data_IF_361904210012
#
_entry.id   IF_361904210012
#
_cell.length_a   1.000
_cell.length_b   1.000
_cell.length_c   1.000
_cell.angle_alpha   90.00
_cell.angle_beta   90.00
_cell.angle_gamma   90.00
#
_symmetry.space_group_name_H-M   'P 1'
#
loop_
_entity.id
_entity.type
_entity.pdbx_description
1 polymer ?
#
# COMPACT_ATOMS: atom_id res chain seq x y z
N UNK A 1 -9.04 0.53 -30.68
CA UNK A 1 -7.35 0.66 -31.22
C UNK A 1 -6.66 0.05 -29.97
N UNK A 2 -5.22 -0.07 -30.33
CA UNK A 2 -4.27 -0.76 -29.53
C UNK A 2 -3.60 0.34 -28.44
N UNK A 3 -3.00 1.69 -29.55
CA UNK A 3 -2.80 2.64 -29.66
C UNK A 3 -3.12 3.64 -28.57
N UNK A 4 -4.37 4.18 -27.67
CA UNK A 4 -4.91 4.89 -26.88
C UNK A 4 -5.03 4.00 -25.23
N UNK A 5 -4.48 5.49 -24.44
CA UNK A 5 -4.61 5.39 -22.95
C UNK A 5 -6.28 4.61 -22.55
N UNK A 6 -6.32 3.64 -21.69
CA UNK A 6 -7.55 2.86 -21.06
C UNK A 6 -7.68 3.53 -19.97
N UNK A 7 -8.74 3.77 -19.37
CA UNK A 7 -9.14 4.15 -18.15
C UNK A 7 -10.56 2.87 -17.84
N UNK A 8 -10.21 1.61 -16.91
CA UNK A 8 -11.13 0.78 -16.61
C UNK A 8 -10.86 0.43 -15.51
N UNK A 9 -12.13 0.94 -14.76
CA UNK A 9 -12.43 0.32 -13.72
C UNK A 9 -12.98 -0.96 -13.31
N UNK A 10 -12.80 -1.22 -11.92
CA UNK A 10 -13.07 -2.80 -11.41
C UNK A 10 -14.66 -3.07 -11.87
N UNK A 11 -15.03 -2.35 -11.52
CA UNK A 11 -17.01 -2.02 -11.94
C UNK A 11 -17.01 -2.30 -13.33
N UNK A 12 -16.21 -2.05 -14.30
CA UNK A 12 -16.47 -2.38 -15.70
C UNK A 12 -15.44 -3.74 -16.18
N UNK A 13 -14.02 -3.68 -15.09
CA UNK A 13 -13.23 -4.86 -15.52
C UNK A 13 -13.61 -6.57 -15.06
N UNK A 14 -14.45 -6.15 -13.86
CA UNK A 14 -14.84 -7.38 -13.20
C UNK A 14 -13.71 -8.16 -12.65
N UNK A 15 -13.97 -8.64 -11.74
CA UNK A 15 -12.87 -9.92 -11.07
C UNK A 15 -12.46 -11.18 -11.65
N UNK A 16 -11.39 -12.04 -11.66
CA UNK A 16 -10.98 -12.83 -12.23
C UNK A 16 -12.24 -14.22 -11.61
N UNK A 17 -12.60 -15.41 -12.12
CA UNK A 17 -13.43 -16.20 -11.47
C UNK A 17 -12.38 -17.02 -10.41
N UNK A 18 -11.11 -17.21 -11.04
CA UNK A 18 -10.52 -17.77 -9.60
C UNK A 18 -10.05 -17.42 -8.74
N UNK A 19 -10.12 -18.15 -7.62
CA UNK A 19 -9.82 -17.86 -6.02
C UNK A 19 -8.19 -17.95 -5.78
N UNK A 20 -7.55 -16.41 -5.88
CA UNK A 20 -5.88 -16.92 -5.24
C UNK A 20 -6.29 -16.59 -4.13
N UNK A 21 -5.11 -17.36 -3.51
CA UNK A 21 -4.82 -17.81 -2.22
C UNK A 21 -3.14 -17.95 -1.59
N UNK A 22 -3.14 -17.29 -1.05
CA UNK A 22 -1.82 -16.53 -0.04
C UNK A 22 -2.09 -16.76 1.47
N UNK A 23 -1.35 -17.40 2.39
CA UNK A 23 -1.29 -17.11 3.41
C UNK A 23 -2.95 -17.58 4.48
N UNK A 24 -3.43 -16.15 5.02
CA UNK A 24 -4.60 -15.99 5.44
C UNK A 24 -5.47 -15.22 4.33
N UNK A 25 -4.91 -14.88 3.07
CA UNK A 25 -5.48 -14.20 1.97
C UNK A 25 -6.25 -14.87 1.25
N UNK A 26 -7.38 -14.54 0.62
CA UNK A 26 -7.75 -15.52 -0.25
C UNK A 26 -9.36 -13.91 -1.18
N UNK A 27 -8.80 -13.85 -2.32
CA UNK A 27 -9.49 -13.04 -2.77
C UNK A 27 -9.53 -13.22 -4.67
N UNK A 28 -10.55 -13.15 -5.27
CA UNK A 28 -11.06 -12.42 -7.00
C UNK A 28 -9.89 -11.08 -6.88
N UNK A 29 -8.71 -11.32 -8.29
CA UNK A 29 -8.79 -10.64 -8.76
C UNK A 29 -8.95 -9.83 -9.54
N UNK A 30 -8.95 -8.26 -9.53
CA UNK A 30 -9.07 -7.43 -11.16
C UNK A 30 -8.51 -7.92 -12.02
N UNK A 31 -9.67 -8.15 -12.93
CA UNK A 31 -9.05 -8.37 -14.05
C UNK A 31 -8.19 -7.70 -14.83
N UNK A 32 -7.99 -6.69 -14.60
CA UNK A 32 -7.14 -5.47 -15.44
C UNK A 32 -5.61 -6.45 -14.87
N UNK A 33 -5.74 -6.48 -13.74
CA UNK A 33 -4.49 -6.85 -12.97
C UNK A 33 -3.92 -8.83 -13.44
N UNK A 34 -5.23 -9.25 -12.92
CA UNK A 34 -5.05 -10.48 -13.42
C UNK A 34 -4.47 -11.25 -14.79
N UNK A 35 -5.84 -10.41 -15.65
CA UNK A 35 -6.03 -10.90 -17.13
C UNK A 35 -5.28 -10.18 -18.56
N UNK A 36 -5.43 -8.59 -17.67
CA UNK A 36 -5.24 -7.78 -19.11
C UNK A 36 -3.35 -7.04 -18.88
N UNK A 37 -3.41 -6.73 -18.22
CA UNK A 37 -1.71 -6.26 -17.63
C UNK A 37 -0.53 -7.33 -17.86
N UNK A 38 0.46 -6.87 -18.32
CA UNK A 38 1.86 -7.47 -18.24
C UNK A 38 2.21 -7.51 -17.10
N UNK A 39 2.52 -5.96 -16.85
CA UNK A 39 3.62 -5.54 -15.70
C UNK A 39 2.37 -4.08 -14.57
N UNK A 40 2.77 -3.77 -13.57
CA UNK A 40 1.82 -2.83 -12.71
C UNK A 40 2.54 -1.47 -12.83
N UNK A 41 2.75 -0.41 -12.41
CA UNK A 41 2.70 0.71 -11.66
C UNK A 41 1.83 0.80 -10.88
N UNK A 42 2.19 0.89 -9.59
CA UNK A 42 1.30 0.93 -8.17
C UNK A 42 1.63 2.54 -8.00
N UNK A 43 0.51 2.99 -7.99
CA UNK A 43 0.09 4.49 -7.57
C UNK A 43 -0.35 5.25 -6.01
N UNK A 44 0.11 5.00 -5.34
CA UNK A 44 -0.59 5.18 -3.91
C UNK A 44 -0.54 6.63 -3.46
N UNK A 45 -0.81 7.00 -2.39
CA UNK A 45 -0.87 8.37 -1.69
C UNK A 45 -0.32 8.74 -0.58
N UNK A 46 0.60 9.34 -0.14
CA UNK A 46 1.00 9.21 0.90
C UNK A 46 0.06 9.93 2.34
N UNK A 47 -0.59 8.16 3.06
CA UNK A 47 -1.62 8.91 3.85
C UNK A 47 -1.42 7.97 4.61
N UNK A 48 -2.18 8.46 6.03
CA UNK A 48 -3.23 7.28 6.77
C UNK A 48 -3.85 6.48 6.75
N UNK A 49 -4.56 5.69 7.81
CA UNK A 49 -5.27 4.76 7.34
C UNK A 49 -5.79 4.18 8.84
N UNK A 50 -6.83 5.02 9.24
CA UNK A 50 -8.06 4.74 10.94
C UNK A 50 -7.68 3.05 11.36
N UNK A 51 -6.99 2.66 10.75
CA UNK A 51 -7.19 0.84 11.30
C UNK A 51 -5.74 -0.03 11.03
N UNK A 52 -5.38 0.38 9.54
CA UNK A 52 -4.22 -0.42 8.88
C UNK A 52 -2.87 0.60 9.24
N UNK A 53 -3.09 1.93 10.13
CA UNK A 53 -1.84 2.94 10.17
C UNK A 53 -1.58 4.09 8.94
N UNK A 54 -0.99 3.15 7.84
CA UNK A 54 -1.01 3.83 6.96
C UNK A 54 -1.42 3.17 5.25
N UNK A 55 -1.65 3.64 4.40
CA UNK A 55 -2.24 3.32 2.97
C UNK A 55 -0.63 4.32 2.22
N UNK A 56 -0.03 3.15 1.82
CA UNK A 56 1.04 3.11 1.24
C UNK A 56 1.18 2.38 -0.24
N UNK A 57 2.32 1.26 -0.69
CA UNK A 57 2.53 0.76 -2.02
C UNK A 57 2.03 -0.46 -1.16
N UNK A 58 2.18 -1.35 0.14
CA UNK A 58 1.44 -2.78 -0.16
C UNK A 58 -0.14 -2.92 0.24
N UNK A 59 -0.34 -1.66 1.09
CA UNK A 59 -2.04 -1.63 1.31
C UNK A 59 -2.88 -1.54 0.08
N UNK A 60 -2.32 -0.66 -0.87
CA UNK A 60 -2.96 0.12 -2.08
C UNK A 60 -3.66 -0.66 -3.17
N UNK A 61 -2.72 -2.05 -2.47
CA UNK A 61 -3.32 -3.56 -4.16
C UNK A 61 -4.50 -4.00 -3.06
N UNK A 62 -5.03 -3.42 -1.97
CA UNK A 62 -6.34 -3.96 -1.77
C UNK A 62 -7.55 -3.18 -2.60
N UNK A 63 -7.04 -2.24 -3.17
CA UNK A 63 -7.54 -1.70 -4.51
C UNK A 63 -7.72 -2.57 -5.87
N UNK A 64 -7.09 -3.64 -5.72
CA UNK A 64 -6.79 -4.53 -6.84
C UNK A 64 -7.96 -5.85 -6.56
N UNK A 65 -8.32 -6.37 -5.38
CA UNK A 65 -9.59 -7.50 -4.75
C UNK A 65 -10.48 -7.26 -4.35
N UNK A 66 -11.61 -7.94 -4.67
CA UNK A 66 -13.03 -7.66 -4.49
C UNK A 66 -13.22 -8.17 -3.10
N UNK A 67 -12.56 -7.99 -1.58
CA UNK A 67 -13.34 -8.05 -0.73
C UNK A 67 -12.24 -7.74 0.32
N UNK A 68 -11.73 -6.18 0.26
CA UNK A 68 -10.97 -5.75 1.06
C UNK A 68 -11.05 -4.98 2.84
N UNK A 69 -12.70 -5.51 2.75
CA UNK A 69 -13.16 -4.78 4.19
C UNK A 69 -12.97 -6.50 4.92
N UNK A 70 -12.32 -7.37 4.24
CA UNK A 70 -12.43 -8.19 5.50
C UNK A 70 -10.76 -8.51 6.08
N UNK A 71 -9.74 -7.62 5.31
CA UNK A 71 -8.57 -7.61 5.84
C UNK A 71 -8.08 -6.66 6.99
N UNK A 72 -8.99 -5.93 7.47
CA UNK A 72 -9.02 -4.90 8.77
C UNK A 72 -8.78 -5.31 10.04
N UNK A 73 -9.20 -6.75 10.44
CA UNK A 73 -8.66 -7.47 12.07
C UNK A 73 -7.41 -7.32 12.07
N UNK A 74 -6.78 -7.17 13.23
CA UNK A 74 -5.04 -7.57 13.64
C UNK A 74 -4.30 -5.67 12.73
N UNK A 75 -5.43 -4.97 12.78
CA UNK A 75 -4.51 -3.37 12.12
C UNK A 75 -4.22 -4.17 10.55
N UNK A 76 -4.58 -5.03 10.03
CA UNK A 76 -4.36 -5.68 8.40
C UNK A 76 -3.40 -6.49 8.78
N UNK A 77 -2.34 -7.21 9.64
CA UNK A 77 -1.39 -8.13 9.68
C UNK A 77 -1.91 -9.13 9.84
N UNK A 78 -1.51 -10.48 9.51
CA UNK A 78 -0.74 -10.33 8.38
C UNK A 78 -1.16 -10.39 6.22
N UNK A 79 -2.80 -9.23 6.84
CA UNK A 79 -3.15 -9.52 5.34
C UNK A 79 -2.86 -8.63 4.67
N UNK A 80 -2.81 -7.87 4.87
CA UNK A 80 -1.27 -6.46 3.24
C UNK A 80 -0.17 -7.39 3.10
N UNK A 81 0.53 -8.10 3.87
CA UNK A 81 1.76 -8.84 3.82
C UNK A 81 0.83 -10.25 2.44
N UNK A 82 0.22 -11.12 2.98
CA UNK A 82 -0.31 -12.03 2.30
C UNK A 82 -0.79 -11.60 0.61
N UNK A 83 -1.71 -10.45 0.60
CA UNK A 83 -2.20 -10.31 -0.21
C UNK A 83 -0.94 -9.88 -1.57
N UNK A 84 -0.07 -8.99 -0.94
CA UNK A 84 1.19 -8.70 -1.83
C UNK A 84 2.06 -9.88 -2.50
N UNK A 85 1.75 -11.08 -1.42
CA UNK A 85 2.41 -12.87 -2.19
C UNK A 85 1.42 -13.28 -3.60
N UNK A 86 0.57 -12.85 -3.48
CA UNK A 86 -0.55 -13.16 -4.66
C UNK A 86 0.28 -13.32 -6.04
N UNK A 87 0.37 -14.14 -6.62
CA UNK A 87 0.91 -14.89 -7.92
C UNK A 87 0.96 -13.31 -8.78
N UNK A 88 -0.38 -13.37 -9.43
CA UNK A 88 -0.11 -11.52 -9.98
C UNK A 88 0.38 -10.37 -9.47
N UNK A 89 0.02 -10.19 -8.54
CA UNK A 89 0.60 -9.28 -7.44
C UNK A 89 1.93 -9.09 -7.40
N UNK A 90 2.58 -9.87 -6.78
CA UNK A 90 4.08 -10.12 -6.73
C UNK A 90 4.84 -10.73 -7.78
N UNK A 91 4.30 -10.57 -8.92
CA UNK A 91 5.23 -11.02 -9.88
C UNK A 91 4.74 -9.25 -10.86
N UNK A 92 3.84 -8.83 -10.81
CA UNK A 92 3.19 -7.91 -12.01
C UNK A 92 3.51 -6.16 -11.42
N UNK A 93 3.50 -6.36 -9.76
CA UNK A 93 3.98 -4.91 -9.32
C UNK A 93 5.98 -4.83 -9.60
N UNK A 94 5.68 -4.12 -10.12
CA UNK A 94 7.43 -3.78 -10.67
C UNK A 94 7.64 -2.28 -10.13
N UNK A 95 7.03 -1.08 -10.16
CA UNK A 95 7.53 0.24 -9.62
C UNK A 95 6.24 0.87 -9.01
N UNK A 96 6.66 1.27 -7.60
CA UNK A 96 5.79 2.19 -7.15
C UNK A 96 6.08 3.54 -7.24
N UNK A 97 5.21 4.72 -7.38
CA UNK A 97 5.20 6.23 -7.62
C UNK A 97 4.46 6.12 -6.40
N UNK A 98 4.45 7.04 -5.02
CA UNK A 98 3.60 7.54 -4.56
C UNK A 98 3.56 9.04 -4.51
N UNK A 99 2.23 9.11 -4.77
CA UNK A 99 1.87 10.57 -4.78
C UNK A 99 2.48 11.10 -3.12
N UNK A 100 3.05 12.17 -2.67
CA UNK A 100 3.03 12.72 -1.92
C UNK A 100 3.33 14.20 -1.85
N UNK A 101 2.02 14.74 -2.88
CA UNK A 101 1.80 16.39 -3.44
C UNK A 101 1.51 17.21 -2.26
N UNK A 102 0.02 15.91 -1.95
CA UNK A 102 -0.63 16.48 -0.37
C UNK A 102 -0.74 15.06 0.17
N UNK A 103 -0.49 15.28 1.70
CA UNK A 103 -0.21 14.12 2.55
C UNK A 103 -1.39 14.25 3.65
N UNK A 104 -1.61 12.79 4.42
CA UNK A 104 -2.66 13.03 5.15
C UNK A 104 -2.01 12.69 6.27
N UNK A 105 -2.00 12.63 7.58
CA UNK A 105 -1.01 12.27 9.02
C UNK A 105 -2.43 11.58 9.58
N UNK A 106 -3.66 12.03 9.28
CA UNK A 106 -4.78 11.78 9.99
C UNK A 106 -6.08 11.06 9.70
N UNK A 107 -7.36 10.52 9.81
CA UNK A 107 -8.71 10.18 9.81
C UNK A 107 -8.85 9.88 8.34
N UNK A 108 -7.66 9.34 7.90
CA UNK A 108 -8.26 7.93 6.39
C UNK A 108 -8.91 7.08 6.95
N UNK A 109 -9.26 6.73 5.70
CA UNK A 109 -9.17 6.42 4.82
C UNK A 109 -9.53 7.27 3.75
N UNK A 110 -10.82 8.18 4.06
CA UNK A 110 -11.54 9.40 3.64
C UNK A 110 -10.15 10.68 3.23
N UNK A 111 -10.40 11.55 2.69
CA UNK A 111 -9.39 12.64 2.46
C UNK A 111 -10.25 14.08 3.14
N UNK A 112 -9.23 13.62 4.34
CA UNK A 112 -9.83 14.96 5.27
C UNK A 112 -8.63 16.12 5.30
N UNK A 113 -8.64 17.17 5.20
CA UNK A 113 -8.05 18.59 4.81
C UNK A 113 -7.44 19.04 6.02
N UNK A 114 -8.39 19.31 7.18
CA UNK A 114 -8.04 19.71 8.27
C UNK A 114 -6.66 18.55 9.03
N UNK A 115 -6.05 17.30 8.50
CA UNK A 115 -5.43 16.40 8.50
C UNK A 115 -4.06 16.09 7.75
N UNK A 116 -4.51 17.47 5.79
CA UNK A 116 -3.87 17.53 4.97
C UNK A 116 -2.49 18.26 5.02
N UNK A 117 -1.42 18.07 4.12
CA UNK A 117 -0.79 19.08 4.06
C UNK A 117 0.19 19.01 2.74
N UNK A 118 0.74 20.00 2.33
CA UNK A 118 1.61 20.20 1.00
C UNK A 118 2.81 19.90 1.48
N UNK A 119 3.38 18.07 1.33
CA UNK A 119 4.85 17.72 1.11
C UNK A 119 5.39 17.76 0.08
N UNK A 120 4.68 18.21 -1.18
CA UNK A 120 5.53 18.44 -2.31
C UNK A 120 6.32 17.65 -2.82
N UNK A 121 5.70 16.18 -2.80
CA UNK A 121 7.33 15.09 -3.13
C UNK A 121 6.66 13.99 -4.02
N UNK A 122 7.54 13.08 -4.55
CA UNK A 122 7.06 12.09 -4.91
C UNK A 122 7.75 10.90 -4.42
N UNK A 123 7.71 9.80 -4.23
CA UNK A 123 8.36 8.50 -3.62
C UNK A 123 7.99 7.26 -4.54
N UNK A 124 9.42 7.27 -5.01
CA UNK A 124 9.60 6.44 -6.43
C UNK A 124 10.53 5.09 -5.61
N UNK A 125 10.09 4.18 -5.43
CA UNK A 125 10.83 2.60 -5.29
C UNK A 125 10.26 1.42 -5.99
N UNK A 126 11.19 0.67 -6.03
CA UNK A 126 10.86 -0.98 -6.51
C UNK A 126 11.18 -1.60 -5.51
N UNK A 127 10.84 -1.48 -3.88
CA UNK A 127 11.06 -2.18 -2.71
C UNK A 127 9.57 -1.53 -2.58
N UNK A 128 8.82 -2.18 -1.77
CA UNK A 128 7.46 -2.00 -1.42
C UNK A 128 7.33 -1.76 0.20
N UNK A 129 7.97 -2.40 0.67
CA UNK A 129 8.51 -2.48 2.00
C UNK A 129 9.25 -0.86 2.52
N UNK A 130 9.99 -1.13 2.00
CA UNK A 130 10.85 0.22 1.93
C UNK A 130 10.38 1.38 1.93
N UNK A 131 9.39 1.47 0.50
CA UNK A 131 8.60 2.77 0.54
C UNK A 131 7.57 3.04 1.86
N UNK A 132 7.36 1.86 2.26
CA UNK A 132 5.79 2.05 3.21
C UNK A 132 6.66 2.41 4.68
N UNK A 133 7.65 1.96 4.87
CA UNK A 133 8.32 2.26 6.11
C UNK A 133 8.55 3.58 5.98
N UNK A 134 9.56 3.78 4.90
CA UNK A 134 9.77 5.15 4.75
C UNK A 134 8.37 6.18 5.08
N UNK A 135 7.51 6.10 4.49
CA UNK A 135 6.28 6.90 4.39
C UNK A 135 5.56 6.71 5.72
N UNK A 136 5.47 5.90 6.51
CA UNK A 136 5.34 5.57 7.56
C UNK A 136 6.08 6.18 8.28
N UNK A 137 7.37 6.48 8.07
CA UNK A 137 8.40 7.41 9.35
C UNK A 137 7.91 9.14 9.18
N UNK A 138 7.85 9.32 7.52
CA UNK A 138 7.19 10.31 7.44
C UNK A 138 5.98 11.01 7.77
N UNK A 139 5.07 10.37 8.28
CA UNK A 139 3.49 10.33 8.72
C UNK A 139 4.06 10.24 10.10
N UNK A 140 4.69 9.63 10.80
CA UNK A 140 5.09 9.85 12.36
C UNK A 140 5.88 10.68 13.06
N UNK A 141 6.42 11.40 11.95
CA UNK A 141 7.19 12.94 12.09
C UNK A 141 5.75 13.46 12.01
N UNK A 142 5.27 14.17 11.21
CA UNK A 142 4.00 14.92 11.37
C UNK A 142 2.90 14.83 11.89
N UNK A 143 2.85 13.48 12.22
CA UNK A 143 1.74 13.23 13.73
C UNK A 143 2.55 13.85 14.99
N UNK A 144 4.31 13.59 15.61
CA UNK A 144 4.26 14.31 16.54
C UNK A 144 4.26 15.82 16.23
N UNK A 145 4.71 16.21 15.03
CA UNK A 145 4.32 17.95 14.83
C UNK A 145 3.29 18.66 15.31
N UNK A 146 2.22 17.88 15.21
CA UNK A 146 0.85 17.93 15.74
C UNK A 146 0.85 17.78 17.00
N UNK A 147 1.33 17.34 18.04
CA UNK A 147 1.40 16.66 19.11
C UNK A 147 0.09 15.78 18.99
N UNK A 148 -0.14 14.81 18.26
CA UNK A 148 -0.86 13.70 18.06
C UNK A 148 0.35 12.37 18.60
N UNK A 149 -0.58 11.68 19.50
CA UNK A 149 -0.20 9.94 19.50
C UNK A 149 0.17 9.25 18.52
N UNK A 150 1.71 8.96 18.47
CA UNK A 150 2.00 7.63 17.81
C UNK A 150 0.99 6.68 17.07
N UNK A 151 1.24 6.45 15.66
CA UNK A 151 -0.07 4.87 15.71
C UNK A 151 0.25 3.96 16.70
N UNK A 152 1.44 3.63 16.82
CA UNK A 152 0.99 2.22 18.32
C UNK A 152 0.63 2.36 19.25
N UNK A 153 0.38 3.41 19.69
CA UNK A 153 -0.48 3.81 21.34
C UNK A 153 -1.81 4.08 20.81
N UNK A 154 -1.94 4.27 19.71
CA UNK A 154 -3.39 3.63 18.88
C UNK A 154 -3.70 2.48 18.47
N UNK A 155 -3.02 1.76 18.55
CA UNK A 155 -2.83 -0.06 18.34
C UNK A 155 -3.04 0.36 16.51
N UNK A 156 -2.54 1.26 15.95
CA UNK A 156 -2.66 1.29 14.76
C UNK A 156 -1.11 1.24 13.83
N UNK A 157 -0.46 0.67 14.37
CA UNK A 157 1.10 0.41 14.09
C UNK A 157 1.02 -0.78 12.72
N UNK A 158 1.43 -0.09 11.98
CA UNK A 158 1.76 -0.77 10.38
C UNK A 158 2.67 -2.16 10.38
N UNK A 159 2.21 -2.91 11.42
CA UNK A 159 3.40 -4.72 11.48
C UNK A 159 3.18 -5.08 10.31
N UNK A 160 2.52 -5.07 9.53
CA UNK A 160 2.13 -5.82 7.99
C UNK A 160 3.62 -5.39 7.17
N UNK A 161 4.36 -4.36 7.42
CA UNK A 161 5.38 -4.13 7.17
C UNK A 161 6.54 -4.70 7.37
N UNK A 162 7.04 -5.36 8.52
CA UNK A 162 7.35 -6.29 9.63
C UNK A 162 7.36 -8.05 8.73
N UNK A 163 5.95 -8.10 8.73
CA UNK A 163 5.42 -9.24 8.12
C UNK A 163 5.60 -9.30 6.59
N UNK A 164 5.72 -8.22 6.04
CA UNK A 164 5.95 -8.27 4.30
C UNK A 164 7.76 -8.12 4.63
N UNK A 165 8.34 -8.04 5.52
CA UNK A 165 10.14 -8.25 5.19
C UNK A 165 10.35 -9.23 5.50
N UNK A 166 9.38 -10.17 6.13
CA UNK A 166 9.82 -11.19 6.73
C UNK A 166 10.38 -12.50 6.03
N UNK A 167 11.20 -13.60 6.46
CA UNK A 167 11.96 -15.03 5.86
C UNK A 167 11.20 -15.41 4.65
N UNK A 168 9.95 -15.36 4.67
CA UNK A 168 8.49 -16.30 4.49
C UNK A 168 8.07 -15.23 3.45
N UNK A 169 8.02 -14.03 3.21
CA UNK A 169 7.23 -12.96 2.26
C UNK A 169 8.14 -12.78 1.68
N UNK A 170 9.46 -11.75 1.74
CA UNK A 170 10.67 -11.43 1.37
C UNK A 170 10.27 -10.48 -0.09
N UNK A 171 9.28 -9.16 0.39
CA UNK A 171 8.80 -8.68 -0.04
C UNK A 171 9.78 -7.49 -0.45
N UNK A 172 10.03 -7.01 0.27
CA UNK A 172 11.48 -5.94 0.48
C UNK A 172 11.89 -5.77 1.97
N UNK A 173 12.91 -4.69 2.02
CA UNK A 173 13.13 -4.10 3.25
C UNK A 173 12.87 -3.18 4.41
N UNK A 174 12.07 -3.61 5.92
CA UNK A 174 12.26 -2.26 6.40
C UNK A 174 13.78 -2.28 7.88
N UNK A 175 14.49 -2.53 7.27
CA UNK A 175 16.11 -2.27 8.07
C UNK A 175 16.63 -0.91 7.56
N UNK A 176 16.57 -0.22 8.44
CA UNK A 176 16.92 1.70 7.69
C UNK A 176 18.12 1.47 7.43
N UNK A 177 18.75 0.78 7.81
CA UNK A 177 20.68 0.71 7.20
C UNK A 177 20.75 -0.12 5.47
N UNK A 178 19.32 -0.62 5.21
CA UNK A 178 19.24 -1.06 3.86
C UNK A 178 18.47 0.12 2.59
N UNK A 179 17.85 0.40 3.41
CA UNK A 179 17.39 1.79 2.67
C UNK A 179 17.84 2.96 2.84
N UNK A 180 18.13 3.40 1.48
CA UNK A 180 18.94 4.62 0.65
C UNK A 180 17.54 5.64 0.14
N UNK A 181 17.73 6.80 0.77
CA UNK A 181 16.80 7.80 0.74
C UNK A 181 17.65 9.04 0.22
N UNK A 182 17.45 8.91 -1.51
CA UNK A 182 18.05 9.89 -2.27
C UNK A 182 17.08 11.27 -2.32
N UNK A 183 17.28 12.15 -2.00
CA UNK A 183 16.33 13.88 -1.92
C UNK A 183 16.91 14.57 -3.34
N UNK A 184 16.24 14.77 -4.10
CA UNK A 184 16.90 15.09 -5.73
C UNK A 184 16.06 16.59 -5.86
#
# INVERSE_FOLDING_TARGET
RKDRIRCIGNDTAGYDTELAVYGSAGSLLSNTLARTCDTVINLPVLKDHGIVGVTLALKNLFGAIHNPNKYHVNAGDPYVADVNMIEPVRRKVRLTICDALTAQYEGGPSYMPQWSWPYNGLMVARDPVALDYTGWRILERKRAEKGMKPLRELHREPLYIATAADARHRLGTNDPKLIDVVEV
#
